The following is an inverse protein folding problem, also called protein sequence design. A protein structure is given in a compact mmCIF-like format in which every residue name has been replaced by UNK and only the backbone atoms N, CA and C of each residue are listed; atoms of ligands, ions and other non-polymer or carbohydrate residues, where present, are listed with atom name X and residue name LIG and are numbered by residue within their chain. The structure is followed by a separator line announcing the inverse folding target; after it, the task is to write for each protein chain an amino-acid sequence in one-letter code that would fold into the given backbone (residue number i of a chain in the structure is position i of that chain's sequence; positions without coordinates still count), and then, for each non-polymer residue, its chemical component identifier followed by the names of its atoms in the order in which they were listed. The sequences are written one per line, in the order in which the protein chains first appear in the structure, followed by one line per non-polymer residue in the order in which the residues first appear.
data_IF_031500777504
#
_entry.id   IF_031500777504
#
_cell.length_a   1.000
_cell.length_b   1.000
_cell.length_c   1.000
_cell.angle_alpha   90.00
_cell.angle_beta   90.00
_cell.angle_gamma   90.00
#
_symmetry.space_group_name_H-M   'P 1'
#
loop_
_entity.id
_entity.type
_entity.pdbx_description
1 polymer ?
#
# COMPACT_ATOMS: atom_id res chain seq x y z
N UNK A 1 1.29 12.64 -26.76
CA UNK A 1 0.97 11.29 -25.84
C UNK A 1 -0.21 11.82 -24.90
N UNK A 2 -1.24 11.29 -24.85
CA UNK A 2 -2.36 11.59 -23.50
C UNK A 2 -2.03 10.53 -22.19
N UNK A 3 -1.83 11.11 -20.92
CA UNK A 3 -2.06 10.35 -19.89
C UNK A 3 -2.92 9.23 -20.09
N UNK A 4 -2.58 8.05 -19.70
CA UNK A 4 -2.58 7.10 -19.07
C UNK A 4 -3.58 7.31 -17.78
N UNK A 5 -3.83 7.68 -16.98
CA UNK A 5 -4.35 8.30 -16.15
C UNK A 5 -5.68 9.56 -16.22
N UNK A 6 -6.33 9.63 -15.69
CA UNK A 6 -6.88 11.31 -15.44
C UNK A 6 -7.72 11.26 -14.00
N UNK A 7 -7.06 12.77 -13.91
CA UNK A 7 -7.51 12.90 -12.05
C UNK A 7 -9.35 12.53 -12.25
N UNK A 8 -10.21 12.34 -11.49
CA UNK A 8 -11.49 12.45 -11.65
C UNK A 8 -11.64 13.24 -10.44
N UNK A 9 -12.20 13.85 -10.21
CA UNK A 9 -12.94 14.73 -9.27
C UNK A 9 -13.99 13.62 -8.79
N UNK A 10 -13.66 13.65 -7.59
CA UNK A 10 -14.47 12.25 -6.42
C UNK A 10 -15.62 12.98 -5.89
N UNK A 11 -17.06 13.14 -5.98
CA UNK A 11 -17.78 14.77 -5.27
C UNK A 11 -17.87 13.91 -4.19
N UNK A 12 -18.15 13.09 -4.22
CA UNK A 12 -18.40 12.44 -2.67
C UNK A 12 -17.39 11.94 -1.53
N UNK A 13 -16.04 12.18 -2.17
CA UNK A 13 -14.68 12.11 -1.13
C UNK A 13 -14.19 13.78 -1.28
N UNK A 14 -14.55 14.47 -2.18
CA UNK A 14 -14.25 15.75 -2.30
C UNK A 14 -12.35 15.69 -2.56
N UNK A 15 -12.01 14.49 -3.15
CA UNK A 15 -10.95 14.45 -3.96
C UNK A 15 -9.63 13.58 -2.39
N UNK A 16 -10.08 13.66 -1.07
CA UNK A 16 -9.33 13.46 -0.65
C UNK A 16 -9.57 12.08 -0.14
N UNK A 17 -9.96 11.03 -0.57
CA UNK A 17 -10.33 9.51 -0.31
C UNK A 17 -10.76 9.34 0.92
N UNK A 18 -11.55 9.66 1.80
CA UNK A 18 -12.15 9.63 2.78
C UNK A 18 -13.53 10.21 2.94
N UNK A 19 -14.64 9.10 3.36
CA UNK A 19 -15.70 10.29 3.77
C UNK A 19 -16.44 9.56 5.40
N UNK A 20 -17.02 10.37 6.32
CA UNK A 20 -17.95 10.05 7.18
C UNK A 20 -18.25 8.65 7.28
N UNK A 21 -18.19 7.44 8.05
CA UNK A 21 -18.95 6.39 8.29
C UNK A 21 -20.34 6.22 8.38
N UNK A 22 -20.70 7.51 9.11
CA UNK A 22 -22.49 7.17 9.30
C UNK A 22 -23.19 7.72 8.93
N UNK A 23 -22.62 9.05 7.44
CA UNK A 23 -23.37 9.81 6.45
C UNK A 23 -23.05 9.83 4.87
N UNK A 24 -21.74 9.16 5.05
CA UNK A 24 -20.98 8.74 3.79
C UNK A 24 -20.95 10.60 3.12
N UNK A 25 -21.03 11.38 3.81
CA UNK A 25 -20.83 12.74 3.27
C UNK A 25 -18.53 12.73 2.87
N UNK A 26 -18.15 13.51 2.55
CA UNK A 26 -16.80 13.85 2.25
C UNK A 26 -16.63 14.30 3.73
N UNK A 27 -15.13 13.56 4.56
CA UNK A 27 -14.64 14.16 5.15
C UNK A 27 -14.03 15.28 5.50
N UNK A 28 -14.25 16.05 6.13
CA UNK A 28 -13.72 17.24 6.13
C UNK A 28 -12.23 17.50 6.32
N UNK A 29 -11.61 18.60 5.84
CA UNK A 29 -10.35 18.99 5.23
C UNK A 29 -9.26 18.67 6.67
N UNK A 30 -9.95 18.94 7.72
CA UNK A 30 -9.23 18.87 9.06
C UNK A 30 -9.36 17.83 9.39
N UNK A 31 -9.95 16.81 9.41
CA UNK A 31 -10.13 15.60 10.17
C UNK A 31 -9.90 14.58 9.09
N UNK A 32 -9.46 14.71 8.00
CA UNK A 32 -9.21 13.81 7.02
C UNK A 32 -7.72 13.76 7.02
N UNK A 33 -6.65 14.59 7.34
CA UNK A 33 -5.13 14.32 8.00
C UNK A 33 -4.85 12.82 8.97
N UNK A 34 -6.06 13.29 10.01
CA UNK A 34 -5.85 12.10 11.31
C UNK A 34 -6.30 10.32 10.55
N UNK A 35 -7.43 10.13 9.92
CA UNK A 35 -7.90 9.40 9.47
C UNK A 35 -6.92 8.73 8.35
N UNK A 36 -6.69 9.43 7.66
CA UNK A 36 -4.92 9.34 6.64
C UNK A 36 -3.67 8.68 7.33
N UNK A 37 -3.42 9.18 8.43
CA UNK A 37 -1.88 8.91 9.14
C UNK A 37 -2.58 7.23 9.64
N UNK A 38 -4.04 7.34 10.85
CA UNK A 38 -4.08 6.18 10.90
C UNK A 38 -4.52 4.90 10.26
N UNK A 39 -5.11 5.25 8.67
CA UNK A 39 -4.46 4.21 7.71
C UNK A 39 -3.04 3.89 7.40
N UNK A 40 -2.28 4.77 7.03
CA UNK A 40 -1.23 4.51 6.90
C UNK A 40 -0.08 3.77 7.78
N UNK A 41 -0.78 3.80 9.11
CA UNK A 41 -0.17 3.15 10.06
C UNK A 41 -0.66 1.70 10.62
N UNK A 42 -1.69 1.64 9.97
CA UNK A 42 -2.11 0.32 9.98
C UNK A 42 -1.67 -0.43 8.38
N UNK A 43 -1.10 0.12 7.26
CA UNK A 43 -0.91 -0.28 6.56
C UNK A 43 0.96 -1.03 6.21
N UNK A 44 1.49 -0.06 7.13
CA UNK A 44 2.28 -0.14 7.48
C UNK A 44 2.78 -1.54 8.62
N UNK A 45 1.53 -1.75 9.42
CA UNK A 45 1.85 -2.74 10.28
C UNK A 45 0.91 -4.12 9.57
N UNK A 46 0.63 -4.02 8.69
CA UNK A 46 -0.12 -5.10 8.03
C UNK A 46 1.24 -5.59 6.58
N UNK A 47 1.95 -4.41 6.24
CA UNK A 47 3.21 -4.95 5.21
C UNK A 47 4.21 -5.66 6.33
N UNK A 48 4.35 -5.02 7.26
CA UNK A 48 5.33 -5.21 8.45
C UNK A 48 5.38 -6.92 8.66
N UNK A 49 3.82 -7.28 8.70
CA UNK A 49 3.22 -8.84 8.92
C UNK A 49 3.41 -9.32 7.94
N UNK A 50 3.25 -9.04 6.84
CA UNK A 50 3.16 -10.13 5.63
C UNK A 50 4.80 -10.34 5.17
N UNK A 51 6.04 -9.11 5.61
CA UNK A 51 6.95 -9.33 5.73
C UNK A 51 7.79 -10.09 6.46
N UNK A 52 7.28 -10.79 7.66
CA UNK A 52 8.01 -11.73 8.60
C UNK A 52 7.32 -12.97 8.57
N UNK A 53 5.92 -13.14 7.93
CA UNK A 53 5.32 -14.17 7.51
C UNK A 53 6.00 -14.40 6.37
N UNK A 54 6.55 -13.85 5.79
CA UNK A 54 6.83 -14.24 3.83
C UNK A 54 8.16 -15.40 4.77
N UNK A 55 7.76 -16.53 4.37
CA UNK A 55 9.33 -17.62 4.18
C UNK A 55 10.60 -17.25 3.48
N UNK A 56 11.84 -17.23 4.78
CA UNK A 56 12.70 -17.27 3.65
C UNK A 56 12.48 -17.27 1.93
N UNK A 57 12.65 -16.27 1.24
CA UNK A 57 12.48 -16.35 -0.12
C UNK A 57 14.00 -16.70 -0.36
N UNK A 58 14.72 -17.72 -0.75
CA UNK A 58 15.66 -17.55 -0.94
C UNK A 58 15.72 -17.17 -2.41
N UNK A 59 15.53 -16.14 -2.75
CA UNK A 59 15.24 -15.22 -4.11
C UNK A 59 16.62 -16.12 -4.64
N UNK A 60 16.20 -16.33 -5.44
CA UNK A 60 16.77 -16.15 -6.82
C UNK A 60 18.35 -16.64 -7.04
N UNK A 61 18.93 -17.72 -5.54
CA UNK A 61 19.91 -18.06 -6.18
C UNK A 61 20.68 -18.32 -7.55
N UNK A 62 20.00 -19.30 -7.48
CA UNK A 62 19.97 -20.16 -8.83
C UNK A 62 19.71 -18.78 -10.17
N UNK A 63 21.05 -18.33 -10.98
CA UNK A 63 21.03 -17.38 -12.12
C UNK A 63 20.82 -19.22 -12.95
N UNK A 64 20.73 -18.65 -14.25
CA UNK A 64 20.09 -20.02 -15.38
C UNK A 64 20.85 -20.98 -15.39
N UNK A 65 22.33 -20.97 -14.31
CA UNK A 65 22.75 -22.42 -14.35
C UNK A 65 23.14 -23.19 -13.28
N UNK A 66 22.21 -23.18 -12.03
CA UNK A 66 22.10 -24.29 -11.21
C UNK A 66 23.96 -24.67 -10.21
N UNK A 67 24.56 -23.90 -10.07
CA UNK A 67 25.55 -24.25 -8.96
C UNK A 67 25.91 -23.97 -8.22
N UNK A 68 25.75 -24.89 -7.36
CA UNK A 68 26.31 -24.23 -5.61
C UNK A 68 27.66 -24.99 -5.23
N UNK A 69 28.47 -24.01 -5.66
CA UNK A 69 29.91 -24.58 -4.97
C UNK A 69 29.93 -24.37 -3.09
N UNK A 70 29.48 -25.42 -2.86
CA UNK A 70 29.86 -25.29 -0.81
C UNK A 70 30.97 -25.95 -0.97
N UNK A 71 32.08 -25.27 -0.88
CA UNK A 71 33.49 -25.55 -0.66
C UNK A 71 33.30 -25.36 1.06
N UNK A 72 33.39 -26.91 2.09
CA UNK A 72 34.34 -27.37 2.59
C UNK A 72 34.14 -28.81 2.84
#
# INVERSE_FOLDING_TARGET
MKPLFYDVECAACDGAGFVDAATGESLGKDDAPFQMRAYIARLESQVATLQRMQPYESSNRRGPHGSHFTGD
#
